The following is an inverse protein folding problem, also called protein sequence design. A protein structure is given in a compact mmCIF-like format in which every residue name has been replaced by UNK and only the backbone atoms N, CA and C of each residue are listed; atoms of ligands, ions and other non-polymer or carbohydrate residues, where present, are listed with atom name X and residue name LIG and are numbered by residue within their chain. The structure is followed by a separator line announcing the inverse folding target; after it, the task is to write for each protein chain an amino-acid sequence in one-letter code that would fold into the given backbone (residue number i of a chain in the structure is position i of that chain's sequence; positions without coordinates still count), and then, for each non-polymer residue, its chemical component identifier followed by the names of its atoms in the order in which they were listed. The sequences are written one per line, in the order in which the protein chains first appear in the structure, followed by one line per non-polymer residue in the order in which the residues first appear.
data_IF_808499964727
#
_entry.id   IF_808499964727
#
_cell.length_a   1.000
_cell.length_b   1.000
_cell.length_c   1.000
_cell.angle_alpha   90.00
_cell.angle_beta   90.00
_cell.angle_gamma   90.00
#
_symmetry.space_group_name_H-M   'P 1'
#
loop_
_entity.id
_entity.type
_entity.pdbx_description
1 polymer ?
#
# COMPACT_ATOMS: atom_id res chain seq x y z
N UNK A 1 11.18 -39.53 59.71
CA UNK A 1 11.37 -37.90 59.36
C UNK A 1 10.20 -37.64 58.32
N UNK A 2 9.40 -36.73 58.53
CA UNK A 2 8.78 -36.07 56.99
C UNK A 2 9.61 -34.67 56.97
N UNK A 3 9.53 -34.84 55.10
CA UNK A 3 10.61 -33.93 54.59
C UNK A 3 9.46 -32.36 54.88
N UNK A 4 10.74 -31.28 55.57
CA UNK A 4 10.00 -29.94 55.47
C UNK A 4 9.42 -29.71 54.28
N UNK A 5 8.52 -28.55 54.34
CA UNK A 5 7.71 -27.53 53.48
C UNK A 5 8.73 -27.24 52.28
N UNK A 6 9.64 -26.64 52.42
CA UNK A 6 10.78 -26.38 51.86
C UNK A 6 11.27 -27.39 50.63
N UNK A 7 11.25 -28.59 51.37
CA UNK A 7 12.37 -29.54 50.67
C UNK A 7 11.47 -30.52 49.47
N UNK A 8 9.59 -30.37 50.15
CA UNK A 8 8.74 -30.75 49.28
C UNK A 8 8.60 -29.84 47.98
N UNK A 9 8.55 -27.92 48.26
CA UNK A 9 8.84 -27.62 47.09
C UNK A 9 9.55 -27.62 46.10
N UNK A 10 11.12 -28.40 46.58
CA UNK A 10 12.11 -28.39 45.89
C UNK A 10 12.24 -29.29 45.08
N UNK A 11 11.37 -30.49 45.57
CA UNK A 11 11.16 -32.02 45.20
C UNK A 11 10.16 -31.71 43.80
N UNK A 12 9.03 -31.02 44.42
CA UNK A 12 7.95 -30.79 42.72
C UNK A 12 8.45 -30.41 42.38
N UNK A 13 9.16 -29.01 42.45
CA UNK A 13 10.12 -28.15 41.29
C UNK A 13 11.17 -28.85 40.34
N UNK A 14 12.34 -29.60 41.22
CA UNK A 14 12.91 -30.72 40.39
C UNK A 14 12.16 -31.69 39.58
N UNK A 15 11.31 -31.88 40.07
CA UNK A 15 10.40 -33.32 39.10
C UNK A 15 9.41 -32.55 37.73
N UNK A 16 9.04 -31.18 37.98
CA UNK A 16 8.28 -30.19 36.86
C UNK A 16 9.23 -29.80 36.23
N UNK A 17 10.82 -29.52 36.44
CA UNK A 17 11.70 -29.50 35.51
C UNK A 17 12.48 -30.68 34.68
N UNK A 18 12.00 -31.66 35.18
CA UNK A 18 12.57 -32.93 34.47
C UNK A 18 11.56 -33.26 33.71
N UNK A 19 10.48 -33.28 33.99
CA UNK A 19 9.22 -33.08 33.17
C UNK A 19 9.03 -32.46 31.71
N UNK A 20 9.51 -31.28 32.19
CA UNK A 20 9.57 -29.93 31.53
C UNK A 20 10.78 -30.52 30.41
N UNK A 21 12.07 -30.94 30.66
CA UNK A 21 12.67 -31.33 29.77
C UNK A 21 12.66 -32.54 29.13
N UNK A 22 11.94 -33.66 29.93
CA UNK A 22 11.58 -34.64 28.91
C UNK A 22 10.25 -34.23 28.29
N UNK A 23 9.11 -33.42 27.79
CA UNK A 23 9.08 -32.68 26.86
C UNK A 23 9.58 -32.01 25.92
N UNK A 24 10.34 -31.39 26.36
CA UNK A 24 11.01 -30.35 24.87
C UNK A 24 11.95 -31.80 24.18
N UNK A 25 12.67 -32.74 24.95
CA UNK A 25 13.25 -33.78 24.58
C UNK A 25 12.16 -34.83 23.21
N UNK A 26 10.97 -35.08 23.84
CA UNK A 26 9.76 -35.68 22.98
C UNK A 26 9.49 -34.78 22.00
N UNK A 27 9.24 -33.56 22.14
CA UNK A 27 8.75 -32.66 21.05
C UNK A 27 10.11 -32.61 19.96
N UNK A 28 11.27 -32.66 20.54
CA UNK A 28 11.97 -32.58 19.46
C UNK A 28 12.59 -33.96 18.37
N UNK A 29 12.36 -35.00 19.31
CA UNK A 29 12.25 -36.25 18.58
C UNK A 29 10.81 -36.60 17.98
N UNK A 30 10.00 -35.99 17.92
CA UNK A 30 9.03 -35.92 17.04
C UNK A 30 8.77 -34.95 16.24
N UNK A 31 9.23 -34.09 16.35
CA UNK A 31 8.99 -32.50 15.19
C UNK A 31 9.19 -32.78 13.54
N UNK A 32 9.87 -33.79 13.46
CA UNK A 32 9.86 -34.16 11.88
C UNK A 32 7.93 -34.84 11.01
N UNK A 33 7.65 -36.32 12.36
CA UNK A 33 6.49 -36.47 12.13
C UNK A 33 5.14 -35.34 12.43
N UNK A 34 5.33 -34.13 13.24
CA UNK A 34 4.09 -33.50 13.59
C UNK A 34 4.51 -31.98 12.50
N UNK A 35 5.77 -32.17 11.43
CA UNK A 35 6.18 -31.57 9.94
C UNK A 35 5.21 -32.27 8.85
N UNK A 36 5.15 -33.78 8.76
CA UNK A 36 4.79 -34.17 8.38
C UNK A 36 3.04 -34.34 7.99
N UNK A 37 2.51 -34.28 9.35
CA UNK A 37 1.21 -33.95 9.67
C UNK A 37 0.47 -33.08 9.48
N UNK A 38 1.49 -31.66 9.98
CA UNK A 38 1.13 -30.44 9.50
C UNK A 38 1.16 -30.45 7.51
N UNK A 39 2.09 -31.03 7.26
CA UNK A 39 1.72 -30.47 5.79
C UNK A 39 0.71 -31.62 4.54
N UNK A 40 0.59 -32.47 5.44
CA UNK A 40 -0.83 -33.59 5.07
C UNK A 40 -2.10 -32.89 5.56
N UNK A 41 -1.96 -32.19 6.38
CA UNK A 41 -3.36 -31.20 7.21
C UNK A 41 -3.19 -30.45 5.70
N UNK A 42 -2.53 -29.85 5.55
CA UNK A 42 -2.33 -28.46 4.65
C UNK A 42 -2.84 -28.89 3.22
N UNK A 43 -2.43 -30.03 2.76
CA UNK A 43 -2.69 -31.21 1.70
C UNK A 43 -3.66 -31.01 1.26
N UNK A 44 -4.37 -31.80 2.74
CA UNK A 44 -6.18 -31.74 2.36
C UNK A 44 -7.17 -30.38 2.56
N UNK A 45 -6.70 -29.67 3.36
CA UNK A 45 -7.39 -28.28 3.35
C UNK A 45 -7.08 -27.69 2.00
N UNK A 46 -5.70 -27.93 1.69
CA UNK A 46 -6.61 -27.08 -0.20
C UNK A 46 -6.96 -27.83 -1.20
N UNK A 47 -7.39 -29.13 -1.24
CA UNK A 47 -8.22 -29.86 -1.77
C UNK A 47 -9.47 -29.35 -1.20
N UNK A 48 -9.83 -29.68 -0.19
CA UNK A 48 -11.23 -29.32 0.07
C UNK A 48 -11.72 -28.08 0.28
N UNK A 49 -11.56 -27.23 0.73
CA UNK A 49 -11.52 -25.55 0.89
C UNK A 49 -11.63 -24.84 -0.89
N UNK A 50 -10.23 -25.15 -1.33
CA UNK A 50 -9.53 -24.53 -2.57
C UNK A 50 -9.85 -25.04 -3.75
N UNK A 51 -10.01 -26.44 -3.63
CA UNK A 51 -10.22 -26.99 -4.98
C UNK A 51 -8.65 -27.17 -5.58
N UNK A 52 -7.51 -27.66 -5.08
CA UNK A 52 -6.36 -27.21 -5.22
C UNK A 52 -5.43 -28.31 -4.87
N UNK A 53 -4.84 -28.91 -5.68
CA UNK A 53 -3.34 -29.67 -5.78
C UNK A 53 -2.35 -29.06 -4.78
N UNK A 54 -2.15 -29.66 -3.68
CA UNK A 54 -0.73 -28.66 -2.87
C UNK A 54 0.29 -29.81 -2.50
N UNK A 55 1.71 -29.31 -3.33
CA UNK A 55 2.46 -30.57 -3.18
C UNK A 55 4.08 -29.75 -2.39
N UNK A 56 4.21 -30.24 -1.47
CA UNK A 56 5.91 -30.07 -1.40
C UNK A 56 6.62 -31.37 -1.04
N UNK A 57 7.55 -31.69 -2.11
CA UNK A 57 8.94 -32.63 -2.31
C UNK A 57 9.32 -33.39 -1.21
N UNK A 58 9.81 -32.40 -0.83
CA UNK A 58 10.73 -32.67 0.84
C UNK A 58 10.35 -31.59 1.72
N UNK A 59 10.17 -31.81 2.78
CA UNK A 59 10.55 -30.85 4.01
C UNK A 59 11.02 -31.47 5.21
N UNK A 60 11.98 -30.58 5.87
CA UNK A 60 12.62 -31.45 6.79
C UNK A 60 12.93 -30.14 8.15
N UNK A 61 13.32 -30.41 9.49
CA UNK A 61 13.99 -29.27 9.74
C UNK A 61 15.51 -29.60 9.96
N UNK A 62 16.14 -28.29 10.08
CA UNK A 62 17.75 -27.61 9.79
C UNK A 62 17.87 -26.96 11.45
N UNK A 63 18.90 -27.65 11.87
CA UNK A 63 19.42 -26.83 13.05
C UNK A 63 17.52 -27.80 14.51
N UNK A 64 18.03 -26.74 15.14
CA UNK A 64 16.75 -26.48 16.34
C UNK A 64 15.49 -25.65 15.55
N UNK A 65 15.44 -24.90 14.93
CA UNK A 65 14.54 -23.99 14.76
C UNK A 65 14.03 -24.12 13.10
N UNK A 66 15.39 -24.59 11.96
CA UNK A 66 15.40 -23.71 11.03
C UNK A 66 14.31 -25.29 10.26
N UNK A 67 13.80 -24.65 8.83
CA UNK A 67 12.83 -25.74 8.30
C UNK A 67 12.91 -25.45 6.87
N UNK A 68 13.56 -26.76 6.18
CA UNK A 68 13.48 -26.44 4.69
C UNK A 68 12.75 -27.18 3.84
N UNK A 69 12.39 -26.34 3.08
CA UNK A 69 11.16 -27.26 1.96
C UNK A 69 11.56 -26.73 0.15
N UNK A 70 11.41 -28.26 -0.45
CA UNK A 70 11.82 -28.15 -1.65
C UNK A 70 10.73 -28.41 -2.57
N UNK A 71 10.40 -28.04 -3.60
CA UNK A 71 9.65 -28.78 -4.84
C UNK A 71 8.24 -28.27 -3.92
N UNK A 72 8.03 -26.88 -3.47
CA UNK A 72 6.57 -26.59 -3.63
C UNK A 72 5.74 -26.26 -4.93
N UNK A 73 4.80 -26.70 -4.91
CA UNK A 73 3.90 -26.52 -5.63
C UNK A 73 2.68 -26.65 -5.53
N UNK A 74 1.57 -25.64 -6.20
CA UNK A 74 0.08 -25.45 -5.82
C UNK A 74 -0.31 -25.05 -7.24
N UNK A 75 -1.25 -26.35 -7.66
CA UNK A 75 -2.18 -25.72 -8.95
C UNK A 75 -4.03 -25.92 -8.82
N UNK A 76 -4.67 -24.89 -9.06
CA UNK A 76 -5.49 -25.17 -8.83
C UNK A 76 -6.33 -26.23 -10.00
N UNK A 77 -7.40 -26.92 -9.73
CA UNK A 77 -7.94 -27.91 -10.46
C UNK A 77 -8.42 -27.10 -11.96
N UNK A 78 -8.37 -27.75 -12.79
CA UNK A 78 -8.62 -27.26 -13.93
C UNK A 78 -7.89 -26.21 -14.74
N UNK A 79 -6.69 -25.69 -13.66
CA UNK A 79 -6.07 -24.49 -14.09
C UNK A 79 -4.83 -24.63 -14.61
N UNK A 80 -3.72 -23.21 -14.62
CA UNK A 80 -2.55 -23.07 -14.37
C UNK A 80 -2.17 -23.18 -13.06
N UNK A 81 -0.91 -23.62 -13.05
CA UNK A 81 0.11 -23.31 -12.19
C UNK A 81 0.07 -22.35 -11.22
N UNK A 82 -0.72 -22.34 -10.10
CA UNK A 82 -0.68 -20.55 -9.77
C UNK A 82 0.48 -20.27 -8.74
N UNK A 83 1.03 -21.17 -7.64
CA UNK A 83 2.40 -21.02 -7.65
C UNK A 83 3.40 -23.13 -7.63
N UNK A 84 4.49 -22.16 -8.22
CA UNK A 84 5.95 -23.06 -7.77
C UNK A 84 6.95 -22.06 -6.70
N UNK A 85 7.54 -22.72 -6.18
CA UNK A 85 9.00 -23.11 -5.32
C UNK A 85 9.77 -23.87 -5.23
N UNK A 86 11.08 -23.47 -5.42
CA UNK A 86 12.07 -24.72 -5.75
C UNK A 86 12.72 -25.02 -4.39
N UNK A 87 13.06 -24.18 -3.70
CA UNK A 87 13.76 -23.73 -2.09
C UNK A 87 12.76 -22.71 -1.60
N UNK A 88 12.39 -23.13 -0.20
CA UNK A 88 12.65 -22.27 0.83
C UNK A 88 13.34 -22.65 2.20
N UNK A 89 14.29 -21.94 3.12
CA UNK A 89 14.23 -21.98 4.50
C UNK A 89 13.70 -21.16 4.95
N UNK A 90 13.09 -21.70 6.18
CA UNK A 90 12.74 -20.72 7.03
C UNK A 90 13.32 -20.93 8.45
N UNK A 91 13.32 -19.82 9.73
CA UNK A 91 13.47 -20.38 11.30
C UNK A 91 12.51 -19.62 11.26
N UNK A 92 11.51 -20.59 12.49
CA UNK A 92 10.17 -20.48 13.25
C UNK A 92 10.49 -19.92 14.09
N UNK A 93 9.53 -19.58 15.07
CA UNK A 93 10.03 -18.99 16.40
C UNK A 93 8.42 -19.97 16.50
N UNK A 94 8.98 -20.60 17.55
CA UNK A 94 7.98 -22.16 18.32
C UNK A 94 7.14 -21.65 19.51
N UNK A 95 7.67 -20.75 20.23
CA UNK A 95 6.37 -20.46 21.31
C UNK A 95 5.48 -19.50 20.55
N UNK A 96 5.98 -18.86 19.15
CA UNK A 96 4.92 -18.14 18.51
C UNK A 96 4.07 -19.04 17.83
N UNK A 97 4.66 -20.27 17.67
CA UNK A 97 4.04 -21.38 16.77
C UNK A 97 2.98 -21.51 17.64
N UNK A 98 3.33 -22.38 19.09
CA UNK A 98 2.61 -22.54 20.08
C UNK A 98 1.42 -21.68 20.48
N UNK A 99 1.52 -20.70 20.53
CA UNK A 99 0.73 -19.81 20.63
C UNK A 99 -0.38 -19.24 19.62
N UNK A 100 -0.29 -20.54 18.13
CA UNK A 100 -1.50 -20.27 17.23
C UNK A 100 -0.79 -18.93 16.23
N UNK A 101 0.13 -17.96 16.29
CA UNK A 101 1.06 -17.32 15.30
C UNK A 101 2.15 -17.97 14.91
N UNK A 102 1.79 -17.72 13.40
CA UNK A 102 3.42 -17.89 12.48
C UNK A 102 4.46 -16.34 12.39
N UNK A 103 5.25 -16.84 12.71
CA UNK A 103 6.36 -15.50 12.82
C UNK A 103 7.72 -16.40 12.11
N UNK A 104 7.77 -15.75 11.60
CA UNK A 104 9.23 -15.97 10.78
C UNK A 104 10.65 -15.64 11.31
N UNK A 105 11.70 -15.55 11.38
CA UNK A 105 12.44 -15.17 11.69
C UNK A 105 13.40 -14.83 10.77
N UNK A 106 13.42 -15.92 9.72
CA UNK A 106 13.83 -15.32 8.59
C UNK A 106 13.70 -16.01 7.49
N UNK A 107 13.55 -15.87 6.33
CA UNK A 107 13.25 -16.58 4.91
C UNK A 107 14.18 -16.21 3.62
N UNK A 108 14.25 -17.51 3.04
CA UNK A 108 15.54 -17.54 2.07
C UNK A 108 14.28 -18.48 1.16
N UNK A 109 13.95 -17.75 0.04
CA UNK A 109 13.41 -18.20 -0.86
C UNK A 109 13.93 -18.38 -2.16
N UNK A 110 14.39 -19.39 -3.12
CA UNK A 110 15.39 -19.88 -4.73
C UNK A 110 13.96 -20.27 -5.77
N UNK A 111 14.39 -19.81 -6.77
CA UNK A 111 13.52 -19.65 -7.96
C UNK A 111 12.27 -20.68 -7.81
N UNK A 112 11.43 -19.37 -8.60
CA UNK A 112 10.06 -19.70 -8.76
C UNK A 112 9.22 -18.66 -8.88
N UNK A 113 7.83 -19.05 -9.08
CA UNK A 113 6.88 -17.93 -9.76
C UNK A 113 5.66 -18.55 -8.84
N UNK A 114 4.62 -16.82 -8.84
CA UNK A 114 3.35 -16.81 -8.58
C UNK A 114 3.16 -16.52 -9.72
N UNK A 115 1.69 -16.61 -10.32
CA UNK A 115 1.22 -16.95 -11.74
C UNK A 115 -0.23 -16.84 -11.87
N UNK A 116 -0.62 -15.42 -12.16
CA UNK A 116 -1.92 -15.24 -12.03
C UNK A 116 -2.43 -14.84 -13.26
N UNK A 117 -3.45 -16.41 -13.46
CA UNK A 117 -3.81 -15.93 -14.89
C UNK A 117 -5.50 -15.89 -14.87
N UNK A 118 -5.98 -14.67 -16.06
CA UNK A 118 -7.37 -15.17 -16.09
C UNK A 118 -7.33 -15.15 -17.78
N UNK A 119 -8.90 -15.96 -18.02
CA UNK A 119 -9.31 -16.37 -19.16
C UNK A 119 -10.65 -15.93 -18.90
N UNK A 120 -11.31 -16.24 -20.44
CA UNK A 120 -12.22 -16.35 -20.51
C UNK A 120 -13.23 -17.14 -19.52
N UNK A 121 -13.26 -18.36 -19.60
CA UNK A 121 -13.60 -19.02 -18.66
C UNK A 121 -13.08 -19.06 -17.24
N UNK A 122 -12.33 -18.39 -16.56
CA UNK A 122 -12.28 -18.06 -15.18
C UNK A 122 -10.85 -17.66 -14.96
N UNK A 123 -10.76 -17.45 -13.49
CA UNK A 123 -9.14 -17.46 -12.91
C UNK A 123 -8.53 -18.60 -12.40
N UNK A 124 -7.28 -18.83 -12.18
CA UNK A 124 -6.70 -19.85 -11.64
C UNK A 124 -6.58 -19.28 -10.05
N UNK A 125 -6.91 -18.20 -9.58
CA UNK A 125 -6.97 -17.58 -8.34
C UNK A 125 -8.61 -17.24 -7.64
N UNK A 126 -9.15 -17.91 -8.19
CA UNK A 126 -11.10 -17.54 -8.05
C UNK A 126 -10.97 -18.09 -6.39
N UNK A 127 -10.61 -19.78 -6.16
CA UNK A 127 -10.84 -20.49 -5.09
C UNK A 127 -10.00 -19.58 -3.74
N UNK A 128 -9.35 -18.52 -4.20
CA UNK A 128 -8.48 -17.73 -3.12
C UNK A 128 -9.06 -16.67 -2.70
N UNK A 129 -9.78 -16.17 -3.79
CA UNK A 129 -10.10 -15.33 -3.30
C UNK A 129 -11.56 -15.13 -2.62
N UNK A 130 -11.81 -14.05 -1.48
CA UNK A 130 -12.62 -14.08 -0.20
C UNK A 130 -14.04 -14.43 -1.41
N UNK A 131 -14.81 -15.27 -0.92
CA UNK A 131 -16.12 -15.49 -1.23
C UNK A 131 -17.03 -14.21 -1.09
N UNK A 132 -17.83 -13.79 -1.66
CA UNK A 132 -18.62 -12.25 -1.65
C UNK A 132 -19.70 -13.52 -0.32
N UNK A 133 -19.59 -12.99 0.84
CA UNK A 133 -20.74 -13.09 1.93
C UNK A 133 -22.02 -12.63 1.75
N UNK A 134 -22.95 -13.40 0.77
CA UNK A 134 -24.30 -12.82 0.02
C UNK A 134 -25.00 -12.80 1.30
N UNK A 135 -24.57 -13.26 2.39
CA UNK A 135 -25.54 -13.12 3.70
C UNK A 135 -24.98 -11.51 4.23
N UNK A 136 -25.64 -10.45 3.48
CA UNK A 136 -25.53 -8.76 4.65
C UNK A 136 -26.14 -9.05 6.16
N UNK A 137 -24.84 -9.09 6.44
CA UNK A 137 -25.43 -9.80 8.11
C UNK A 137 -25.05 -8.12 9.11
N UNK A 138 -25.78 -7.35 7.89
CA UNK A 138 -26.23 -5.92 8.49
C UNK A 138 -25.45 -5.20 9.43
N UNK A 139 -24.55 -6.02 9.62
CA UNK A 139 -23.29 -5.54 10.77
C UNK A 139 -22.73 -4.29 9.53
N UNK A 140 -22.02 -3.29 9.99
CA UNK A 140 -21.03 -2.57 9.02
C UNK A 140 -19.66 -2.77 9.94
N UNK A 141 -18.67 -2.93 8.94
CA UNK A 141 -17.57 -3.30 8.87
C UNK A 141 -16.92 -1.97 9.92
N UNK A 142 -16.21 -2.37 10.98
CA UNK A 142 -15.29 -2.03 11.76
C UNK A 142 -13.90 -1.19 10.70
N UNK A 143 -13.78 -0.15 9.81
CA UNK A 143 -12.80 0.33 9.32
C UNK A 143 -11.25 -0.08 9.86
N UNK A 144 -11.14 0.31 11.37
CA UNK A 144 -10.02 0.59 12.22
C UNK A 144 -9.44 -0.94 12.21
N UNK A 145 -9.77 -1.33 12.85
CA UNK A 145 -9.94 -3.14 13.22
C UNK A 145 -9.75 -4.29 12.13
N UNK A 146 -10.27 -3.69 10.76
CA UNK A 146 -9.79 -4.79 9.17
C UNK A 146 -8.98 -4.00 8.80
N UNK A 147 -8.44 -2.82 8.52
CA UNK A 147 -7.13 -2.28 8.23
C UNK A 147 -6.41 -2.65 9.30
N UNK A 148 -5.77 -2.33 10.58
CA UNK A 148 -5.03 -3.39 11.66
C UNK A 148 -4.84 -4.69 11.36
N UNK A 149 -5.99 -5.55 11.33
CA UNK A 149 -5.82 -6.69 10.97
C UNK A 149 -4.84 -7.12 10.11
N UNK A 150 -5.46 -6.65 8.63
CA UNK A 150 -4.35 -6.91 7.58
C UNK A 150 -3.02 -6.53 7.32
N UNK A 151 -2.81 -5.23 8.13
CA UNK A 151 -1.79 -4.73 8.13
C UNK A 151 -0.98 -5.92 8.96
N UNK A 152 -1.51 -5.92 10.79
CA UNK A 152 -0.47 -6.42 11.61
C UNK A 152 -0.32 -8.41 10.73
N UNK A 153 -1.43 -9.10 9.77
CA UNK A 153 -1.22 -10.44 9.25
C UNK A 153 0.12 -10.22 8.36
N UNK A 154 0.21 -8.95 7.02
CA UNK A 154 1.04 -8.64 6.21
C UNK A 154 2.68 -8.88 7.07
N UNK A 155 2.36 -8.02 7.83
CA UNK A 155 3.43 -7.43 8.30
C UNK A 155 4.42 -8.45 9.71
N UNK A 156 3.57 -9.29 9.89
CA UNK A 156 3.90 -10.58 10.83
C UNK A 156 4.75 -11.31 9.47
N UNK A 157 4.32 -11.73 8.45
CA UNK A 157 4.88 -12.71 7.82
C UNK A 157 5.86 -12.42 6.79
N UNK A 158 6.38 -10.84 7.23
CA UNK A 158 7.79 -10.54 6.52
C UNK A 158 8.58 -10.45 7.87
N UNK A 159 9.63 -11.57 7.52
CA UNK A 159 11.17 -11.73 8.67
C UNK A 159 11.81 -10.42 8.67
N UNK A 160 12.59 -10.71 9.58
CA UNK A 160 13.23 -9.41 9.83
C UNK A 160 14.64 -9.67 8.97
N UNK A 161 14.80 -10.72 9.04
CA UNK A 161 16.10 -11.58 7.69
C UNK A 161 15.43 -12.37 6.46
N UNK A 162 15.88 -11.37 5.18
CA UNK A 162 14.64 -12.40 3.92
C UNK A 162 15.71 -11.63 2.88
N UNK A 163 16.27 -13.54 2.09
CA UNK A 163 16.72 -13.29 1.22
C UNK A 163 15.94 -14.34 -0.04
N UNK A 164 15.37 -13.25 -1.13
CA UNK A 164 14.73 -14.03 -2.30
C UNK A 164 15.77 -14.00 -3.63
N UNK A 165 15.91 -14.93 -4.00
CA UNK A 165 16.51 -15.01 -5.32
C UNK A 165 16.06 -15.69 -6.47
N UNK A 166 15.50 -14.99 -7.89
CA UNK A 166 15.21 -15.46 -9.00
C UNK A 166 13.74 -15.83 -8.78
N UNK A 167 12.81 -14.97 -8.30
CA UNK A 167 11.24 -15.49 -8.10
C UNK A 167 10.76 -14.21 -9.13
N UNK A 168 9.86 -14.93 -9.58
CA UNK A 168 8.78 -13.81 -10.42
C UNK A 168 7.42 -13.93 -10.23
N UNK A 169 6.65 -12.92 -10.40
CA UNK A 169 5.35 -12.46 -10.04
C UNK A 169 4.93 -12.45 -11.60
N UNK A 170 4.03 -13.66 -12.30
CA UNK A 170 3.70 -13.33 -13.67
C UNK A 170 1.83 -13.08 -13.85
N UNK A 171 1.94 -12.56 -14.65
CA UNK A 171 -0.01 -12.29 -15.24
C UNK A 171 0.06 -12.47 -16.45
N UNK A 172 -0.94 -12.66 -16.73
CA UNK A 172 -1.60 -13.03 -18.06
C UNK A 172 -3.35 -12.70 -18.02
N UNK A 173 -3.98 -11.73 -18.45
CA UNK A 173 -5.36 -10.93 -18.23
C UNK A 173 -5.13 -11.15 -19.64
N UNK A 174 -6.08 -12.31 -19.95
CA UNK A 174 -6.61 -12.50 -21.89
C UNK A 174 -5.67 -11.68 -22.91
N UNK A 175 -4.69 -12.55 -22.35
CA UNK A 175 -3.04 -12.74 -23.46
C UNK A 175 -2.29 -11.28 -23.18
N UNK A 176 -2.66 -10.49 -22.31
CA UNK A 176 -2.03 -9.30 -21.86
C UNK A 176 -0.76 -9.60 -20.91
N UNK A 177 -0.13 -10.05 -21.10
CA UNK A 177 1.20 -10.87 -19.95
C UNK A 177 1.79 -9.67 -19.38
N UNK A 178 2.52 -9.45 -18.20
CA UNK A 178 3.18 -8.92 -17.20
C UNK A 178 3.87 -9.84 -16.71
N UNK A 179 5.14 -9.51 -16.41
CA UNK A 179 6.41 -10.10 -15.38
C UNK A 179 6.82 -8.97 -14.62
N UNK A 180 6.57 -9.64 -13.38
CA UNK A 180 7.94 -8.91 -12.27
C UNK A 180 8.87 -9.79 -11.91
N UNK A 181 10.11 -9.75 -12.46
CA UNK A 181 11.27 -10.66 -11.93
C UNK A 181 12.19 -10.00 -10.84
N UNK A 182 11.86 -10.89 -9.70
CA UNK A 182 12.88 -10.23 -8.39
C UNK A 182 14.05 -11.42 -9.01
N UNK A 183 15.18 -10.46 -8.85
CA UNK A 183 16.63 -11.01 -9.71
C UNK A 183 17.08 -11.57 -8.09
N UNK A 184 17.24 -10.58 -7.13
CA UNK A 184 17.45 -10.73 -5.43
C UNK A 184 16.26 -9.62 -4.95
N UNK A 185 16.19 -10.05 -3.88
CA UNK A 185 15.74 -8.88 -2.43
C UNK A 185 16.23 -9.43 -1.07
N UNK A 186 17.24 -8.86 -0.42
CA UNK A 186 18.08 -8.94 0.52
C UNK A 186 17.37 -7.53 1.61
N UNK A 187 16.85 -8.68 2.87
CA UNK A 187 16.25 -7.48 3.74
C UNK A 187 17.17 -8.15 5.06
N UNK A 188 18.28 -6.94 5.44
CA UNK A 188 19.64 -7.53 6.39
C UNK A 188 19.37 -6.52 7.23
N UNK A 189 19.42 -6.33 8.64
CA UNK A 189 19.81 -5.49 9.81
C UNK A 189 18.61 -4.48 9.21
N UNK A 190 17.33 -4.36 8.90
CA UNK A 190 16.24 -3.58 7.95
C UNK A 190 16.65 -2.75 6.96
N UNK A 191 17.89 -2.84 6.64
CA UNK A 191 17.95 -2.26 4.87
C UNK A 191 17.58 -3.51 3.74
N UNK A 192 17.02 -3.01 3.00
CA UNK A 192 16.51 -3.41 1.97
C UNK A 192 17.20 -3.12 0.98
N UNK A 193 17.47 -3.91 0.05
CA UNK A 193 17.80 -4.06 -1.36
C UNK A 193 17.84 -4.91 -2.49
N UNK A 194 16.97 -4.38 -3.74
CA UNK A 194 16.78 -5.08 -4.65
C UNK A 194 16.48 -5.03 -5.90
N UNK A 195 16.71 -6.13 -6.90
CA UNK A 195 16.99 -5.58 -8.09
C UNK A 195 15.61 -6.16 -8.78
N UNK A 196 15.10 -5.52 -9.38
CA UNK A 196 13.79 -6.50 -10.25
C UNK A 196 13.88 -6.01 -11.64
N UNK A 197 13.33 -6.82 -12.30
CA UNK A 197 12.82 -6.29 -14.05
C UNK A 197 11.66 -6.83 -14.19
N UNK A 198 10.92 -5.44 -14.85
CA UNK A 198 9.72 -5.43 -15.22
C UNK A 198 9.29 -5.99 -16.89
N UNK A 199 8.57 -6.97 -17.44
CA UNK A 199 8.93 -7.88 -18.56
C UNK A 199 7.09 -7.17 -18.72
N UNK A 200 6.46 -6.73 -19.96
CA UNK A 200 5.71 -7.04 -20.83
C UNK A 200 5.31 -7.83 -21.91
N UNK A 201 4.31 -7.69 -23.06
CA UNK A 201 4.59 -8.09 -24.39
C UNK A 201 5.23 -7.15 -25.00
N UNK A 202 5.95 -5.96 -24.77
CA UNK A 202 6.18 -4.97 -25.53
C UNK A 202 7.16 -4.29 -25.13
N UNK A 203 7.57 -4.38 -23.91
CA UNK A 203 8.50 -3.76 -22.95
C UNK A 203 9.35 -4.59 -21.46
N UNK A 204 10.45 -4.10 -21.70
CA UNK A 204 11.09 -4.37 -20.82
C UNK A 204 12.36 -3.05 -19.66
N UNK A 205 12.14 -3.45 -18.62
CA UNK A 205 12.78 -2.26 -17.93
C UNK A 205 13.44 -2.82 -16.45
N UNK A 206 14.58 -2.61 -15.90
CA UNK A 206 15.40 -2.97 -14.38
C UNK A 206 14.93 -1.76 -13.43
N UNK A 207 14.50 -2.11 -12.42
CA UNK A 207 14.24 -1.32 -11.25
C UNK A 207 15.37 -1.94 -10.38
N UNK A 208 15.75 -0.82 -9.05
CA UNK A 208 16.25 -0.88 -7.94
C UNK A 208 15.06 -0.57 -6.79
N UNK A 209 15.45 -0.71 -5.60
CA UNK A 209 14.89 -1.11 -4.78
C UNK A 209 15.88 -0.68 -3.46
N UNK A 210 15.66 0.45 -2.81
CA UNK A 210 16.46 0.61 -1.98
C UNK A 210 15.99 1.49 -0.76
N UNK A 211 16.35 1.06 0.66
CA UNK A 211 16.05 2.30 1.94
C UNK A 211 15.75 0.95 2.99
N UNK A 212 15.23 1.28 3.91
CA UNK A 212 14.52 0.75 5.20
C UNK A 212 13.87 0.11 5.12
N UNK A 213 13.65 -1.14 5.77
CA UNK A 213 12.27 -1.84 6.53
C UNK A 213 12.67 -2.48 7.63
N UNK A 214 10.94 -1.85 8.69
CA UNK A 214 11.55 -2.34 9.79
C UNK A 214 10.09 -3.28 9.91
N UNK A 215 9.47 -4.41 10.09
CA UNK A 215 8.28 -5.12 10.40
C UNK A 215 7.67 -5.02 11.61
N UNK A 216 8.50 -5.14 12.03
CA UNK A 216 8.21 -5.13 13.43
C UNK A 216 7.69 -4.18 14.23
N UNK A 217 8.93 -2.71 14.01
CA UNK A 217 8.15 -1.41 14.56
C UNK A 217 7.33 -0.56 13.38
N UNK A 218 6.99 -1.15 12.29
CA UNK A 218 6.06 -1.19 11.42
C UNK A 218 6.57 0.43 10.62
N UNK A 219 7.93 0.15 10.85
CA UNK A 219 8.33 1.45 9.76
C UNK A 219 9.41 0.55 8.15
N UNK A 220 8.99 1.98 7.47
CA UNK A 220 9.59 2.02 5.81
C UNK A 220 10.17 3.17 6.08
N UNK A 221 10.82 2.77 4.95
CA UNK A 221 11.32 4.14 3.77
C UNK A 221 12.18 3.50 2.68
N UNK A 222 11.80 3.17 1.51
CA UNK A 222 11.85 2.83 0.45
C UNK A 222 11.78 3.33 -0.68
N UNK A 223 12.89 3.66 -1.30
CA UNK A 223 12.74 3.85 -3.03
C UNK A 223 13.38 3.65 -4.30
N UNK A 224 12.07 3.57 -5.25
CA UNK A 224 12.30 3.12 -6.27
C UNK A 224 12.83 3.82 -7.31
N UNK A 225 13.82 2.92 -8.26
CA UNK A 225 14.36 4.14 -9.11
C UNK A 225 15.00 3.44 -10.31
N UNK A 226 15.15 3.39 -11.79
CA UNK A 226 15.35 2.86 -12.38
C UNK A 226 17.01 2.81 -12.88
N UNK A 227 17.32 1.39 -13.26
CA UNK A 227 18.68 1.29 -13.16
C UNK A 227 19.28 0.98 -14.49
N UNK A 228 18.56 1.34 -15.62
CA UNK A 228 18.95 1.66 -16.89
C UNK A 228 18.85 3.53 -16.91
N UNK A 229 19.15 4.22 -17.98
CA UNK A 229 19.56 6.07 -17.93
C UNK A 229 17.38 5.76 -18.40
N UNK A 230 16.96 6.87 -17.86
CA UNK A 230 15.94 6.82 -18.23
C UNK A 230 14.67 7.22 -16.73
N UNK A 231 13.77 7.21 -17.31
CA UNK A 231 12.42 7.22 -16.17
C UNK A 231 11.73 6.15 -16.25
N UNK A 232 11.25 5.87 -14.91
CA UNK A 232 10.19 4.52 -14.61
C UNK A 232 9.03 4.62 -15.52
N UNK A 233 8.81 3.53 -15.92
CA UNK A 233 7.68 3.68 -16.79
C UNK A 233 6.79 2.29 -16.38
N UNK A 234 5.07 2.57 -16.52
CA UNK A 234 4.42 1.90 -15.57
C UNK A 234 3.70 0.73 -17.06
N UNK A 235 4.42 -0.16 -17.94
CA UNK A 235 3.57 -0.06 -19.25
C UNK A 235 2.01 -1.06 -18.97
N UNK A 236 2.01 -1.78 -17.65
CA UNK A 236 0.53 -2.56 -17.49
C UNK A 236 -0.15 -1.78 -17.70
N UNK A 237 -0.40 0.22 -17.32
CA UNK A 237 -1.32 0.84 -17.37
C UNK A 237 -1.31 1.09 -19.11
N UNK A 238 -0.32 1.66 -19.56
CA UNK A 238 -0.48 2.01 -21.03
C UNK A 238 -0.86 0.82 -21.54
N UNK A 239 -0.59 -0.48 -21.44
CA UNK A 239 -1.22 -1.40 -22.63
C UNK A 239 -2.54 -1.92 -22.51
N UNK A 240 -3.00 -1.45 -20.82
CA UNK A 240 -4.62 -1.98 -20.16
C UNK A 240 -5.67 -0.68 -20.95
N UNK A 241 -4.74 0.60 -20.79
CA UNK A 241 -5.72 1.66 -20.22
C UNK A 241 -5.16 3.10 -21.44
N UNK A 242 -4.33 2.52 -21.89
CA UNK A 242 -3.81 3.83 -22.68
C UNK A 242 -3.07 5.12 -21.96
N UNK A 243 -2.67 4.86 -20.51
CA UNK A 243 -1.95 5.32 -19.96
C UNK A 243 -0.77 5.67 -20.01
N UNK A 244 -0.02 6.32 -20.61
CA UNK A 244 1.52 6.71 -20.39
C UNK A 244 2.12 7.33 -19.30
N UNK A 245 2.41 6.82 -18.14
CA UNK A 245 2.63 7.50 -17.38
C UNK A 245 4.79 7.09 -16.96
N UNK A 246 5.20 7.80 -16.17
CA UNK A 246 6.43 7.57 -16.58
C UNK A 246 7.33 8.26 -15.41
N UNK A 247 7.84 8.42 -14.92
CA UNK A 247 8.71 9.29 -13.47
C UNK A 247 9.92 8.79 -13.18
N UNK A 248 10.81 9.57 -12.19
CA UNK A 248 12.30 9.42 -12.08
C UNK A 248 12.71 8.30 -10.98
N UNK A 249 11.98 8.89 -9.87
CA UNK A 249 12.00 7.87 -9.00
C UNK A 249 10.14 8.00 -7.66
N UNK A 250 10.37 6.99 -7.18
CA UNK A 250 9.39 7.36 -5.80
C UNK A 250 9.81 6.86 -4.99
N UNK A 251 9.67 7.71 -3.44
CA UNK A 251 9.83 7.31 -2.17
C UNK A 251 8.63 7.13 -1.08
N UNK A 252 8.46 5.62 -0.87
CA UNK A 252 7.36 5.69 -0.04
C UNK A 252 8.07 5.21 1.89
N UNK A 253 7.35 5.97 2.90
CA UNK A 253 7.33 5.76 3.98
C UNK A 253 6.44 5.58 4.71
N UNK A 254 6.78 4.91 5.92
CA UNK A 254 5.54 4.60 6.63
C UNK A 254 6.60 4.69 8.31
N UNK A 255 5.69 6.07 9.06
CA UNK A 255 6.58 6.48 9.52
C UNK A 255 6.24 5.89 11.06
N UNK A 256 4.67 5.64 11.02
CA UNK A 256 3.72 5.19 12.31
C UNK A 256 2.84 4.59 11.73
N UNK A 257 2.47 3.30 12.39
CA UNK A 257 1.35 2.45 12.59
C UNK A 257 0.39 2.77 13.81
N UNK A 258 -0.40 3.37 14.60
CA UNK A 258 -0.78 3.21 15.71
C UNK A 258 -2.44 2.36 16.02
N UNK A 259 -2.79 2.48 16.90
CA UNK A 259 -4.34 1.90 17.62
C UNK A 259 -4.06 2.50 19.34
N UNK A 260 -4.86 3.55 18.43
CA UNK A 260 -5.35 4.45 19.65
C UNK A 260 -6.93 4.63 19.99
N UNK A 261 -7.36 4.71 21.10
CA UNK A 261 -9.32 5.19 21.54
C UNK A 261 -9.69 4.29 20.62
N UNK A 262 -9.13 2.73 19.64
CA UNK A 262 -10.25 1.75 18.81
C UNK A 262 -9.92 2.99 17.76
N UNK A 263 -9.60 4.07 17.23
CA UNK A 263 -9.18 4.12 15.77
C UNK A 263 -7.41 4.12 15.42
N UNK A 264 -7.47 3.82 13.91
CA UNK A 264 -6.27 3.68 13.37
C UNK A 264 -5.70 4.72 12.98
N UNK A 265 -4.26 4.91 12.84
CA UNK A 265 -3.57 6.44 12.92
C UNK A 265 -2.62 5.86 11.66
N UNK A 266 -2.40 6.03 10.48
CA UNK A 266 -0.85 5.73 9.81
C UNK A 266 -0.68 6.90 9.32
N UNK A 267 0.67 7.23 9.50
CA UNK A 267 1.73 8.28 9.51
C UNK A 267 2.24 7.86 8.23
N UNK A 268 3.18 9.13 7.34
CA UNK A 268 3.79 9.08 6.60
C UNK A 268 4.47 9.97 5.62
N UNK A 269 5.26 9.35 4.24
CA UNK A 269 5.06 10.61 3.15
C UNK A 269 5.34 9.58 1.80
N UNK A 270 4.33 10.20 0.78
CA UNK A 270 4.90 9.12 -0.49
C UNK A 270 5.49 10.47 -1.18
N UNK A 271 7.08 10.27 -2.10
CA UNK A 271 6.82 11.55 -2.96
C UNK A 271 7.49 10.70 -4.59
N UNK A 272 7.41 11.51 -5.32
CA UNK A 272 7.18 11.34 -7.09
C UNK A 272 8.54 12.69 -7.26
N UNK A 273 8.82 12.54 -8.36
CA UNK A 273 9.85 13.32 -9.16
C UNK A 273 10.05 13.15 -10.80
N UNK A 274 9.35 14.15 -11.36
CA UNK A 274 9.48 14.15 -12.63
C UNK A 274 8.33 12.93 -13.29
N UNK A 275 7.11 13.25 -12.78
CA UNK A 275 5.57 12.49 -12.97
C UNK A 275 5.34 12.91 -14.23
N UNK A 276 5.37 12.59 -15.38
CA UNK A 276 4.39 12.53 -16.49
C UNK A 276 3.21 11.68 -16.39
N UNK A 277 2.38 12.19 -17.47
CA UNK A 277 0.84 11.41 -17.30
C UNK A 277 0.42 12.01 -18.60
N UNK A 278 0.23 11.15 -19.76
CA UNK A 278 -0.46 11.42 -20.96
C UNK A 278 -1.63 10.35 -20.70
N UNK A 279 -3.01 10.76 -21.39
CA UNK A 279 -4.15 10.11 -21.63
C UNK A 279 -5.24 11.24 -21.94
N UNK A 280 -5.99 10.76 -23.22
CA UNK A 280 -7.00 11.80 -23.99
C UNK A 280 -8.50 12.57 -23.12
N UNK A 281 -8.76 11.53 -22.17
CA UNK A 281 -9.13 12.00 -21.33
C UNK A 281 -8.84 12.94 -20.28
N UNK A 282 -7.96 12.98 -19.67
CA UNK A 282 -6.89 13.84 -18.61
C UNK A 282 -6.19 15.61 -19.53
N UNK A 283 -5.79 15.23 -20.29
CA UNK A 283 -5.48 16.37 -21.25
C UNK A 283 -5.04 16.22 -22.44
N UNK A 284 -4.95 16.88 -23.38
CA UNK A 284 -4.29 16.74 -24.93
C UNK A 284 -2.57 16.71 -24.69
N UNK A 285 -2.03 16.94 -24.03
CA UNK A 285 -0.66 17.13 -24.15
C UNK A 285 -0.28 16.13 -22.48
N UNK A 286 0.96 16.25 -22.69
CA UNK A 286 1.72 15.20 -21.66
C UNK A 286 1.64 16.65 -19.88
N UNK A 287 0.59 15.91 -18.90
CA UNK A 287 0.93 16.34 -17.91
C UNK A 287 2.01 16.44 -16.83
N UNK A 288 3.00 17.51 -16.63
CA UNK A 288 4.35 17.01 -16.22
C UNK A 288 4.45 18.07 -14.47
N UNK A 289 4.59 17.03 -13.97
CA UNK A 289 4.40 17.04 -12.53
C UNK A 289 6.24 17.24 -11.93
N UNK A 290 6.96 18.45 -11.64
CA UNK A 290 8.27 18.06 -11.56
C UNK A 290 8.47 17.60 -9.96
N UNK A 291 7.86 17.81 -9.51
CA UNK A 291 7.97 17.00 -7.56
C UNK A 291 6.98 17.36 -6.74
N UNK A 292 6.41 16.30 -6.37
CA UNK A 292 5.31 15.69 -5.54
C UNK A 292 5.60 15.11 -4.38
N UNK A 293 5.20 16.05 -3.49
CA UNK A 293 5.39 14.76 -1.96
C UNK A 293 3.65 14.62 -1.05
N UNK A 294 3.27 13.59 -0.47
CA UNK A 294 2.20 13.69 0.20
C UNK A 294 2.89 13.64 1.81
N UNK A 295 2.82 14.14 2.70
CA UNK A 295 3.18 13.60 4.07
C UNK A 295 1.58 13.65 4.65
N UNK A 296 1.31 11.94 4.60
CA UNK A 296 -0.18 11.86 5.40
C UNK A 296 0.11 11.13 6.91
N UNK A 297 -1.47 11.79 7.18
CA UNK A 297 -1.93 11.18 8.41
C UNK A 297 -3.33 10.36 8.01
N UNK A 298 -3.45 9.28 7.82
CA UNK A 298 -4.89 8.39 7.54
C UNK A 298 -5.22 7.97 8.98
N UNK A 299 -6.53 8.61 9.02
CA UNK A 299 -7.24 7.90 9.98
C UNK A 299 -8.61 6.62 9.69
N UNK A 300 -8.46 6.11 10.26
CA UNK A 300 -9.64 4.62 10.20
C UNK A 300 -10.45 4.88 11.62
N UNK A 301 -11.35 4.88 11.66
CA UNK A 301 -12.10 4.62 12.84
C UNK A 301 -13.10 3.50 12.78
N UNK A 302 -14.25 3.11 13.37
CA UNK A 302 -15.29 2.46 13.35
C UNK A 302 -16.13 2.49 12.33
N UNK A 303 -16.57 3.37 11.85
CA UNK A 303 -18.05 3.90 10.56
C UNK A 303 -16.88 5.04 9.62
N UNK A 304 -15.59 5.06 10.21
CA UNK A 304 -15.45 6.27 8.87
C UNK A 304 -13.85 6.31 9.00
N UNK A 305 -13.46 6.49 7.38
CA UNK A 305 -11.80 7.11 7.15
C UNK A 305 -11.53 8.03 6.71
N UNK A 306 -10.29 8.57 6.71
CA UNK A 306 -10.15 9.83 7.02
C UNK A 306 -8.52 10.16 6.29
N UNK A 307 -8.43 11.15 5.49
CA UNK A 307 -6.94 11.53 5.17
C UNK A 307 -7.05 13.23 5.89
N UNK A 308 -6.49 13.13 7.33
CA UNK A 308 -6.87 14.03 8.32
C UNK A 308 -5.79 15.38 8.09
N UNK A 309 -6.65 16.61 8.60
CA UNK A 309 -6.20 17.92 8.32
C UNK A 309 -4.88 18.27 8.39
N UNK A 310 -4.12 17.56 9.26
CA UNK A 310 -2.33 17.86 9.87
C UNK A 310 -1.67 16.94 8.45
N UNK A 311 -2.20 16.13 7.46
CA UNK A 311 -1.68 15.86 6.19
C UNK A 311 -1.71 17.09 5.67
N UNK A 312 -0.34 17.53 4.60
CA UNK A 312 0.20 18.09 3.64
C UNK A 312 0.63 17.72 2.14
N UNK A 313 0.30 18.41 1.41
CA UNK A 313 0.57 17.87 0.04
C UNK A 313 1.51 19.00 -0.49
N UNK A 314 2.55 18.92 -0.73
CA UNK A 314 3.51 19.83 -1.70
C UNK A 314 3.35 18.93 -3.23
N UNK A 315 3.35 20.56 -4.02
CA UNK A 315 3.22 19.93 -5.28
C UNK A 315 4.36 21.60 -6.00
N UNK A 316 5.20 21.08 -6.24
CA UNK A 316 5.94 21.83 -6.61
C UNK A 316 6.82 22.88 -5.62
N UNK A 317 6.63 24.23 -5.64
CA UNK A 317 6.25 25.29 -5.13
C UNK A 317 4.69 25.45 -3.60
N UNK A 318 3.97 24.76 -4.45
CA UNK A 318 2.40 25.38 -3.67
C UNK A 318 2.56 23.98 -2.68
N UNK A 319 1.89 24.37 -1.46
CA UNK A 319 1.72 23.73 -0.04
C UNK A 319 0.31 23.69 0.00
N UNK A 320 -0.47 23.16 0.16
CA UNK A 320 -1.76 22.38 0.59
C UNK A 320 -2.28 21.67 1.44
N UNK A 321 -3.42 21.44 2.64
CA UNK A 321 -3.73 20.58 4.00
C UNK A 321 -5.18 20.56 3.22
N UNK A 322 -4.83 18.94 2.67
CA UNK A 322 -6.38 18.23 2.25
C UNK A 322 -6.99 17.82 3.88
N UNK A 323 -8.54 17.73 3.81
CA UNK A 323 -9.08 16.59 4.27
C UNK A 323 -9.82 15.95 3.68
N UNK A 324 -9.60 14.62 4.01
CA UNK A 324 -11.04 14.08 2.98
C UNK A 324 -11.83 13.02 3.96
N UNK A 325 -12.59 12.69 4.16
CA UNK A 325 -13.15 11.96 4.73
C UNK A 325 -14.59 11.06 4.00
N UNK A 326 -14.58 9.84 4.30
CA UNK A 326 -16.05 9.19 4.24
C UNK A 326 -16.48 8.52 5.43
N UNK A 327 -17.87 8.76 5.89
CA UNK A 327 -18.29 8.58 7.30
C UNK A 327 -19.59 7.32 6.85
N UNK A 328 -19.43 6.59 7.18
CA UNK A 328 -20.76 5.28 7.38
C UNK A 328 -21.67 5.46 8.57
N UNK A 329 -21.55 6.10 9.39
CA UNK A 329 -22.35 6.05 11.01
C UNK A 329 -23.92 6.39 10.83
N UNK A 330 -24.65 7.03 10.40
CA UNK A 330 -26.07 6.72 9.96
C UNK A 330 -26.02 7.25 8.52
N UNK A 331 -25.52 7.94 7.74
CA UNK A 331 -25.67 8.37 6.25
C UNK A 331 -24.72 8.17 5.91
N UNK A 332 -24.06 8.00 4.35
CA UNK A 332 -23.30 8.14 3.65
C UNK A 332 -22.38 8.95 3.15
N UNK A 333 -21.73 9.84 4.05
CA UNK A 333 -20.97 11.64 4.02
C UNK A 333 -19.21 11.13 3.52
N UNK A 334 -19.40 11.96 2.69
CA UNK A 334 -18.22 12.55 2.08
C UNK A 334 -17.71 13.72 2.21
N UNK A 335 -16.86 14.24 3.03
CA UNK A 335 -16.31 15.18 3.40
C UNK A 335 -14.90 15.70 2.18
N UNK A 336 -14.70 16.64 1.87
CA UNK A 336 -13.81 16.79 1.12
C UNK A 336 -13.24 18.60 1.15
N UNK A 337 -11.66 18.97 2.52
CA UNK A 337 -11.61 20.13 2.79
C UNK A 337 -10.18 20.65 1.97
N UNK A 338 -10.02 21.54 1.20
CA UNK A 338 -8.44 21.80 0.83
C UNK A 338 -8.17 23.44 1.84
N UNK A 339 -7.17 23.54 2.06
CA UNK A 339 -6.50 24.75 2.34
C UNK A 339 -5.28 25.06 1.97
N UNK A 340 -5.48 26.18 1.42
CA UNK A 340 -3.88 26.83 0.60
C UNK A 340 -3.57 27.36 1.58
N UNK A 341 -2.72 27.65 2.33
CA UNK A 341 -1.63 28.78 3.13
C UNK A 341 -1.62 29.83 2.36
N UNK A 342 -1.31 30.82 2.87
CA UNK A 342 -1.24 32.31 2.40
C UNK A 342 0.34 32.22 1.55
N UNK A 343 0.37 32.34 0.27
CA UNK A 343 0.98 31.68 -0.48
C UNK A 343 1.25 32.88 -2.10
N UNK A 344 2.33 33.36 -2.43
CA UNK A 344 2.56 34.03 -3.49
C UNK A 344 1.63 33.71 -5.28
N UNK A 345 0.71 34.43 -5.35
CA UNK A 345 -0.10 33.64 -6.64
C UNK A 345 0.81 33.44 -7.56
N UNK A 346 2.20 33.91 -8.07
CA UNK A 346 3.01 33.76 -9.14
C UNK A 346 3.37 32.36 -8.40
N UNK A 347 3.74 31.89 -7.40
CA UNK A 347 4.37 30.46 -7.20
C UNK A 347 3.01 29.67 -7.33
N UNK A 348 2.06 29.48 -6.73
CA UNK A 348 1.01 29.31 -7.24
C UNK A 348 0.36 28.48 -8.89
N UNK A 349 0.82 29.81 -9.65
CA UNK A 349 0.23 29.26 -11.24
C UNK A 349 1.54 28.54 -11.80
N UNK A 350 2.81 28.77 -11.08
CA UNK A 350 4.15 27.99 -11.77
C UNK A 350 3.98 26.40 -11.26
N UNK A 351 3.38 26.67 -10.11
CA UNK A 351 3.08 25.18 -9.45
C UNK A 351 2.17 24.44 -10.05
N UNK A 352 1.50 24.88 -10.91
CA UNK A 352 0.25 23.49 -11.25
C UNK A 352 0.90 23.13 -12.41
N UNK A 353 0.15 21.69 -12.98
CA UNK A 353 0.96 20.63 -13.30
C UNK A 353 0.89 21.41 -14.88
N UNK A 354 1.77 21.36 -15.84
CA UNK A 354 1.71 21.69 -17.15
C UNK A 354 1.29 20.94 -17.90
N UNK A 355 0.49 21.22 -18.73
CA UNK A 355 -0.77 20.63 -19.66
C UNK A 355 -1.66 20.05 -18.98
N UNK A 356 -1.95 20.36 -17.86
CA UNK A 356 -3.18 19.92 -16.99
C UNK A 356 -4.59 21.48 -16.93
N UNK A 357 -3.47 22.45 -16.92
CA UNK A 357 -4.54 24.11 -16.60
C UNK A 357 -4.32 24.64 -17.62
N UNK A 358 -4.36 24.73 -18.83
CA UNK A 358 -4.05 25.29 -20.12
C UNK A 358 -4.14 26.94 -19.62
N UNK A 359 -5.48 26.93 -18.86
CA UNK A 359 -5.74 28.61 -18.81
C UNK A 359 -4.75 29.39 -17.80
N UNK A 360 -3.50 28.78 -17.02
CA UNK A 360 -3.05 29.57 -16.59
C UNK A 360 -1.83 29.38 -16.77
N UNK A 361 -1.99 28.78 -18.01
CA UNK A 361 -0.28 28.44 -19.01
C UNK A 361 -0.02 30.43 -19.23
N UNK A 362 1.27 30.38 -19.17
CA UNK A 362 1.95 31.90 -19.15
C UNK A 362 1.57 32.97 -18.75
N UNK A 363 0.53 32.41 -17.74
CA UNK A 363 -0.15 33.60 -16.68
C UNK A 363 0.81 33.98 -16.23
N UNK A 364 0.88 35.79 -15.35
CA UNK A 364 1.75 36.19 -14.71
C UNK A 364 0.83 37.13 -13.63
N UNK A 365 1.03 36.96 -11.95
CA UNK A 365 0.44 37.73 -11.36
C UNK A 365 1.70 38.01 -9.77
N UNK A 366 0.58 38.70 -9.68
CA UNK A 366 1.58 39.20 -8.21
C UNK A 366 0.91 39.56 -6.98
N UNK A 367 1.21 39.09 -6.02
CA UNK A 367 0.67 40.07 -5.08
C UNK A 367 0.22 38.47 -4.35
N UNK A 368 -0.43 38.07 -3.04
CA UNK A 368 -0.50 37.04 -2.26
C UNK A 368 -1.86 36.69 -2.20
N UNK A 369 -2.03 35.15 -1.88
CA UNK A 369 -3.63 34.85 -1.67
C UNK A 369 -3.78 33.76 -0.42
N UNK A 370 -4.75 33.27 0.04
CA UNK A 370 -4.77 32.26 0.65
C UNK A 370 -6.34 31.39 0.06
N UNK A 371 -6.76 30.10 0.45
CA UNK A 371 -7.71 29.45 -0.07
C UNK A 371 -8.38 28.08 1.20
N UNK A 372 -9.64 28.57 0.94
CA UNK A 372 -10.03 27.42 1.76
C UNK A 372 -11.49 26.89 0.65
N UNK A 373 -11.04 25.22 0.59
CA UNK A 373 -12.42 25.02 0.35
C UNK A 373 -13.77 24.12 1.33
N UNK A 374 -14.39 23.77 1.00
CA UNK A 374 -15.23 22.60 1.88
C UNK A 374 -16.29 22.63 1.07
N UNK A 375 -16.39 20.86 0.63
CA UNK A 375 -17.25 20.41 0.54
C UNK A 375 -17.83 19.22 1.34
N UNK A 376 -19.50 19.52 0.88
CA UNK A 376 -20.08 17.63 2.13
C UNK A 376 -21.00 17.57 1.30
N UNK A 377 -20.69 16.18 0.94
CA UNK A 377 -21.85 15.32 -0.15
C UNK A 377 -22.62 14.46 0.59
N UNK A 378 -23.40 14.44 1.12
CA UNK A 378 -24.33 12.84 1.99
C UNK A 378 -25.00 12.50 0.47
N UNK A 379 -24.72 11.24 0.53
CA UNK A 379 -25.38 10.05 -0.69
C UNK A 379 -27.01 10.40 -0.65
N UNK A 380 -27.07 10.13 0.74
CA UNK A 380 -28.82 9.56 1.02
C UNK A 380 -29.63 11.16 0.96
N UNK A 381 -28.74 11.91 0.86
CA UNK A 381 -29.41 13.75 0.59
C UNK A 381 -28.78 14.65 -0.37
N UNK A 382 -29.20 14.39 -1.79
CA UNK A 382 -28.34 15.03 -2.26
C UNK A 382 -28.28 16.53 -2.68
N UNK A 383 -29.85 16.54 -2.00
CA UNK A 383 -29.83 18.20 -2.09
C UNK A 383 -29.51 18.85 -0.83
N UNK A 384 -28.81 18.02 -0.20
CA UNK A 384 -28.07 18.49 1.22
C UNK A 384 -26.52 18.90 0.82
N UNK A 385 -26.01 19.31 -0.33
CA UNK A 385 -24.69 19.65 -0.45
C UNK A 385 -24.24 20.89 0.19
N UNK A 386 -23.08 20.76 0.55
CA UNK A 386 -22.28 22.55 0.92
C UNK A 386 -21.14 22.60 0.33
N UNK A 387 -21.41 23.70 -0.34
CA UNK A 387 -20.07 23.84 -0.79
C UNK A 387 -19.85 25.57 -0.75
N UNK A 388 -18.71 25.44 0.13
CA UNK A 388 -18.33 26.89 0.39
C UNK A 388 -17.10 26.68 -0.30
N UNK A 389 -16.35 27.83 -0.64
CA UNK A 389 -14.93 28.68 -1.08
C UNK A 389 -15.13 29.65 -1.12
N UNK A 390 -13.77 30.33 -0.45
CA UNK A 390 -13.34 31.10 0.36
C UNK A 390 -12.17 31.67 -0.35
N UNK A 391 -11.57 32.54 -1.33
CA UNK A 391 -10.29 33.05 -2.11
C UNK A 391 -9.74 34.46 -1.37
N UNK A 392 -9.21 34.77 0.25
CA UNK A 392 -8.66 35.79 0.42
C UNK A 392 -7.36 36.16 -0.12
N UNK A 393 -7.73 37.80 -0.85
CA UNK A 393 -6.54 38.15 -1.43
C UNK A 393 -5.93 39.38 -0.72
N UNK A 394 -4.45 39.66 -1.40
CA UNK A 394 -3.75 40.65 -0.47
C UNK A 394 -2.90 41.19 -1.90
N UNK A 395 -3.11 42.38 -2.32
CA UNK A 395 -2.41 42.55 -3.29
C UNK A 395 -2.64 42.26 -4.32
N UNK A 396 -3.30 41.09 -5.12
CA UNK A 396 -3.65 40.58 -6.15
C UNK A 396 -4.03 41.27 -7.18
N UNK A 397 -2.84 40.77 -8.06
CA UNK A 397 -2.78 41.58 -9.77
C UNK A 397 -2.43 40.96 -10.48
N UNK A 398 -3.13 40.29 -11.76
CA UNK A 398 -2.92 39.42 -12.76
C UNK A 398 -2.65 40.37 -13.71
N UNK A 399 -1.37 40.69 -14.14
CA UNK A 399 -0.31 41.31 -15.44
C UNK A 399 -0.77 40.75 -16.39
N UNK A 400 -0.71 39.41 -16.90
CA UNK A 400 -0.97 38.85 -17.99
C UNK A 400 -1.78 37.61 -17.94
N UNK A 401 -3.06 37.44 -18.89
CA UNK A 401 -3.95 36.54 -19.20
C UNK A 401 -3.59 35.79 -20.90
N UNK A 402 -3.13 34.87 -21.14
CA UNK A 402 -2.75 34.38 -22.67
C UNK A 402 -1.95 35.86 -23.04
N UNK A 403 -2.73 36.11 -24.37
CA UNK A 403 -1.79 37.44 -25.31
C UNK A 403 -2.19 38.50 -24.32
N UNK A 404 -3.78 38.47 -23.60
CA UNK A 404 -4.03 40.04 -22.67
C UNK A 404 -2.83 40.15 -21.86
N UNK A 405 -2.70 41.98 -21.82
CA UNK A 405 -1.82 42.36 -20.15
C UNK A 405 -3.26 42.88 -19.43
N UNK A 406 -3.57 42.31 -18.19
CA UNK A 406 -4.25 42.89 -17.49
C UNK A 406 -3.78 43.79 -16.54
N UNK A 407 -4.22 45.17 -16.44
CA UNK A 407 -3.24 46.02 -15.49
C UNK A 407 -3.95 45.97 -14.01
N UNK A 408 -5.35 44.74 -14.08
CA UNK A 408 -5.69 45.15 -12.98
C UNK A 408 -7.00 43.93 -12.80
N UNK A 409 -7.36 43.42 -11.92
CA UNK A 409 -8.71 42.32 -12.11
C UNK A 409 -8.71 42.61 -10.26
N UNK A 410 -10.09 43.09 -9.88
CA UNK A 410 -10.30 43.56 -8.56
C UNK A 410 -12.10 42.83 -8.83
N UNK A 411 -12.63 42.45 -7.46
CA UNK A 411 -14.23 41.89 -7.37
C UNK A 411 -14.23 41.03 -6.22
N UNK A 412 -15.45 40.91 -5.90
CA UNK A 412 -15.84 39.51 -4.91
C UNK A 412 -16.61 38.64 -5.79
N UNK A 413 -16.35 37.20 -6.01
CA UNK A 413 -16.53 36.28 -6.58
C UNK A 413 -17.23 35.09 -5.57
N UNK A 414 -18.95 35.20 -5.64
CA UNK A 414 -19.66 33.84 -4.97
C UNK A 414 -19.77 32.78 -6.05
N UNK A 415 -19.55 31.71 -6.28
CA UNK A 415 -19.74 30.02 -6.65
C UNK A 415 -21.03 29.32 -5.37
N UNK A 416 -22.57 29.30 -6.59
CA UNK A 416 -22.84 28.19 -5.62
C UNK A 416 -22.88 27.79 -6.34
N UNK A 417 -23.68 25.99 -5.96
CA UNK A 417 -23.64 25.01 -7.13
C UNK A 417 -24.54 24.89 -8.33
N UNK A 418 -25.00 26.06 -8.15
CA UNK A 418 -26.53 26.10 -9.21
C UNK A 418 -26.30 27.50 -9.82
N UNK A 419 -25.37 28.71 -9.31
CA UNK A 419 -25.08 30.30 -9.71
C UNK A 419 -24.00 30.86 -9.08
N UNK A 420 -22.82 31.42 -10.40
CA UNK A 420 -22.47 31.93 -10.11
C UNK A 420 -22.28 33.55 -9.67
N UNK A 421 -22.10 33.81 -8.31
CA UNK A 421 -22.06 35.85 -8.39
C UNK A 421 -20.92 36.30 -8.19
N UNK A 422 -20.78 37.53 -9.49
CA UNK A 422 -19.64 38.56 -9.49
C UNK A 422 -20.39 39.60 -9.33
N UNK A 423 -19.77 40.11 -8.26
CA UNK A 423 -19.86 41.54 -7.45
C UNK A 423 -18.76 42.30 -7.40
N UNK A 424 -18.82 43.80 -7.79
CA UNK A 424 -18.03 44.85 -8.33
C UNK A 424 -16.37 44.28 -9.17
N UNK A 425 -16.89 43.72 -10.00
CA UNK A 425 -15.56 43.16 -10.49
C UNK A 425 -15.71 44.55 -11.58
N UNK A 426 -14.15 44.70 -11.95
CA UNK A 426 -13.50 45.51 -12.27
C UNK A 426 -12.88 45.56 -13.10
N UNK A 427 -12.60 45.53 -14.37
CA UNK A 427 -11.76 45.43 -15.21
C UNK A 427 -10.68 46.37 -16.18
N UNK A 428 -9.48 46.51 -16.05
CA UNK A 428 -8.59 47.62 -16.29
C UNK A 428 -7.33 47.28 -17.01
#
# INVERSE_FOLDING_TARGET
MAKTTKQKIILTAKILGVCLLLLIIAAFVFRDALLQKAITHITHKMERDYNSDFSIKKAQFEGFNGLAMEGILLVPKHADTLLQIETIQTKVNFWQLFAGNIQLGSLHAKNGFLQLVKTKDGRNFDAFLPKKDTVDTGEKPNYAKLVYRILNKGLNLVPTDMHLENLSLRMNDMGKKATLHLNTLVLVDKQIESAIAVHTNTFSQRWKIKGFADPRNKQTDIRFFNIDTGKIKVPYFDERYGIHSSFDSIRLNVSNIDMDGGELHVDGFTSITNFTINHPKIANKDVVIKKARFDYNFLFGENFVAIDSSSTVHLNQMKFHPYVSYNNETDKIYTLKATIPKMKAQDFITSLPEGLFRHFEGMEASGNFDYRLNLIFNKNKPNALVFDSELNKENLVITKYGEANLSKLNGEFMYMPLSMMCRNVVFM
#
